data_IF_904282703193
#
_entry.id   IF_904282703193
#
_cell.length_a   1.000
_cell.length_b   1.000
_cell.length_c   1.000
_cell.angle_alpha   90.00
_cell.angle_beta   90.00
_cell.angle_gamma   90.00
#
_symmetry.space_group_name_H-M   'P 1'
#
loop_
_entity.id
_entity.type
_entity.pdbx_description
1 polymer ?
2 non-polymer ?
3 non-polymer ?
4 water ?
#
# COMPACT_ATOMS: atom_id res chain seq x y z
N UNK A 1 2.08 25.49 10.41
CA UNK A 1 2.69 26.58 11.21
C UNK A 1 1.55 27.43 11.85
N UNK A 2 1.29 28.60 11.25
CA UNK A 2 0.09 29.39 11.48
C UNK A 2 -0.85 29.36 10.26
N UNK A 3 -0.69 28.35 9.42
CA UNK A 3 -1.39 28.24 8.19
C UNK A 3 -2.81 27.78 8.52
N UNK A 4 -3.77 28.42 7.90
CA UNK A 4 -5.16 28.12 8.22
C UNK A 4 -5.44 26.74 7.70
N UNK A 5 -6.43 26.05 8.28
CA UNK A 5 -6.80 24.78 7.69
C UNK A 5 -7.47 24.93 6.31
N UNK A 6 -8.23 26.02 6.08
CA UNK A 6 -8.73 26.27 4.73
C UNK A 6 -7.58 26.28 3.70
N UNK A 7 -6.45 26.87 4.03
CA UNK A 7 -5.34 26.92 3.11
C UNK A 7 -4.65 25.57 2.90
N UNK A 8 -4.41 24.83 3.96
CA UNK A 8 -3.97 23.46 3.84
C UNK A 8 -4.88 22.67 2.88
N UNK A 9 -6.20 22.84 3.02
CA UNK A 9 -7.17 22.05 2.27
C UNK A 9 -7.15 22.39 0.84
N UNK A 10 -7.06 23.67 0.59
CA UNK A 10 -6.90 24.18 -0.75
C UNK A 10 -5.53 23.82 -1.36
N UNK A 11 -4.43 23.93 -0.62
CA UNK A 11 -3.15 23.48 -1.16
C UNK A 11 -3.16 21.99 -1.60
N UNK A 12 -3.60 21.11 -0.76
CA UNK A 12 -3.66 19.69 -1.11
C UNK A 12 -4.67 19.42 -2.23
N UNK A 13 -5.84 20.03 -2.23
CA UNK A 13 -6.75 19.84 -3.40
C UNK A 13 -6.05 20.26 -4.71
N UNK A 14 -5.19 21.28 -4.63
CA UNK A 14 -4.49 21.75 -5.88
C UNK A 14 -3.46 20.76 -6.37
N UNK A 15 -2.90 19.92 -5.50
CA UNK A 15 -1.95 18.92 -6.01
C UNK A 15 -2.68 17.91 -6.87
N UNK A 16 -3.93 17.59 -6.49
CA UNK A 16 -4.72 16.64 -7.29
C UNK A 16 -5.28 17.28 -8.57
N UNK A 17 -5.68 18.52 -8.47
CA UNK A 17 -6.15 19.32 -9.61
C UNK A 17 -5.04 19.46 -10.62
N UNK A 18 -3.81 19.75 -10.18
CA UNK A 18 -2.68 19.96 -11.12
C UNK A 18 -2.41 18.68 -11.90
N UNK A 19 -2.44 17.52 -11.23
CA UNK A 19 -2.24 16.24 -11.89
C UNK A 19 -3.44 15.91 -12.78
N UNK A 20 -4.46 16.72 -12.77
CA UNK A 20 -5.65 16.41 -13.57
C UNK A 20 -6.23 15.06 -13.28
N UNK A 21 -6.34 14.74 -12.00
CA UNK A 21 -7.01 13.52 -11.63
C UNK A 21 -7.94 13.79 -10.51
N UNK A 22 -8.65 12.76 -10.10
CA UNK A 22 -9.55 12.83 -8.99
C UNK A 22 -8.98 11.87 -7.94
N UNK A 23 -8.79 12.37 -6.71
CA UNK A 23 -8.29 11.53 -5.62
C UNK A 23 -8.43 12.08 -4.22
N UNK A 24 -8.02 11.31 -3.24
CA UNK A 24 -8.12 11.67 -1.85
C UNK A 24 -6.85 11.25 -1.16
N UNK A 25 -6.48 11.94 -0.10
CA UNK A 25 -5.43 11.46 0.79
C UNK A 25 -5.94 11.57 2.18
N UNK A 26 -5.93 10.41 2.84
CA UNK A 26 -6.43 10.28 4.21
C UNK A 26 -5.24 10.17 5.17
N UNK A 27 -5.19 11.05 6.18
CA UNK A 27 -4.16 11.06 7.17
C UNK A 27 -4.74 10.74 8.57
N UNK A 28 -3.97 10.10 9.41
CA UNK A 28 -4.49 9.77 10.74
C UNK A 28 -3.51 10.18 11.81
N UNK A 29 -3.87 11.15 12.67
CA UNK A 29 -3.03 11.54 13.81
C UNK A 29 -3.67 11.01 15.05
N UNK A 30 -3.02 10.05 15.68
CA UNK A 30 -3.54 9.36 16.82
C UNK A 30 -4.83 8.67 16.42
N UNK A 31 -5.91 9.07 17.05
CA UNK A 31 -7.19 8.56 16.66
C UNK A 31 -7.89 9.41 15.60
N UNK A 32 -7.38 10.54 15.17
CA UNK A 32 -8.20 11.40 14.34
C UNK A 32 -7.93 11.25 12.87
N UNK A 33 -8.94 10.94 12.06
CA UNK A 33 -8.77 10.76 10.60
C UNK A 33 -9.13 11.99 9.83
N UNK A 34 -8.27 12.49 8.95
CA UNK A 34 -8.64 13.65 8.11
C UNK A 34 -8.53 13.28 6.64
N UNK A 35 -9.47 13.77 5.85
CA UNK A 35 -9.61 13.48 4.44
C UNK A 35 -9.31 14.77 3.71
N UNK A 36 -8.25 14.75 2.89
CA UNK A 36 -7.89 15.84 1.99
C UNK A 36 -7.97 15.44 0.52
N UNK A 37 -7.81 16.40 -0.35
CA UNK A 37 -7.72 16.14 -1.80
C UNK A 37 -8.85 16.84 -2.55
N UNK A 38 -9.08 16.45 -3.78
CA UNK A 38 -10.08 17.05 -4.62
C UNK A 38 -11.26 16.16 -4.86
N UNK A 39 -11.35 15.01 -4.20
CA UNK A 39 -12.53 14.17 -4.35
C UNK A 39 -12.88 13.43 -3.10
N UNK A 40 -13.30 14.21 -2.11
CA UNK A 40 -13.40 13.72 -0.77
C UNK A 40 -14.32 12.51 -0.62
N UNK A 41 -15.25 12.31 -1.54
CA UNK A 41 -16.21 11.18 -1.40
C UNK A 41 -15.61 9.82 -1.74
N UNK A 42 -14.38 9.82 -2.21
CA UNK A 42 -13.69 8.57 -2.43
C UNK A 42 -13.40 7.85 -1.15
N UNK A 43 -13.51 8.53 -0.02
CA UNK A 43 -12.90 8.03 1.23
C UNK A 43 -13.52 6.73 1.65
N UNK A 44 -14.80 6.53 1.38
CA UNK A 44 -15.49 5.33 1.90
C UNK A 44 -16.02 4.55 0.71
N UNK A 45 -15.48 4.76 -0.47
CA UNK A 45 -15.78 3.82 -1.58
C UNK A 45 -14.72 2.73 -1.69
N UNK A 46 -15.18 1.62 -2.25
CA UNK A 46 -14.45 0.39 -2.30
C UNK A 46 -13.69 0.24 -3.63
N UNK A 47 -12.42 -0.14 -3.55
CA UNK A 47 -11.56 -0.37 -4.74
C UNK A 47 -10.74 -1.64 -4.50
N UNK A 48 -10.32 -2.29 -5.57
CA UNK A 48 -9.42 -3.43 -5.41
C UNK A 48 -8.13 -2.87 -4.75
N UNK A 49 -7.47 -3.61 -3.83
CA UNK A 49 -6.25 -3.09 -3.19
C UNK A 49 -5.02 -3.00 -4.10
N UNK A 50 -5.06 -3.80 -5.19
CA UNK A 50 -3.96 -3.94 -6.12
C UNK A 50 -2.71 -4.36 -5.32
N UNK A 51 -1.54 -3.86 -5.65
CA UNK A 51 -0.29 -4.32 -4.97
C UNK A 51 -0.17 -3.87 -3.57
N UNK A 52 -1.11 -3.05 -3.06
CA UNK A 52 -1.00 -2.70 -1.65
C UNK A 52 -1.17 -3.98 -0.85
N UNK A 53 -1.87 -4.97 -1.43
CA UNK A 53 -2.06 -6.26 -0.76
C UNK A 53 -0.75 -6.94 -0.49
N UNK A 54 0.28 -6.61 -1.26
CA UNK A 54 1.57 -7.27 -1.06
C UNK A 54 1.95 -7.23 0.43
N UNK A 55 1.56 -6.19 1.10
CA UNK A 55 1.87 -6.06 2.52
C UNK A 55 1.27 -7.19 3.37
N UNK A 56 -0.01 -7.44 3.19
CA UNK A 56 -0.69 -8.50 3.95
C UNK A 56 -0.23 -9.87 3.40
N UNK A 57 0.06 -9.97 2.10
CA UNK A 57 0.49 -11.25 1.45
C UNK A 57 1.79 -11.70 2.14
N UNK A 58 2.68 -10.74 2.33
CA UNK A 58 3.95 -10.99 3.02
C UNK A 58 3.76 -11.41 4.50
N UNK A 59 2.91 -10.70 5.21
CA UNK A 59 2.68 -10.97 6.61
C UNK A 59 2.20 -12.40 6.77
N UNK A 60 1.26 -12.78 5.96
CA UNK A 60 0.68 -14.09 5.99
C UNK A 60 1.71 -15.20 5.59
N UNK A 61 2.47 -14.97 4.53
CA UNK A 61 3.41 -15.98 4.06
C UNK A 61 4.49 -16.19 5.11
N UNK A 62 4.94 -15.13 5.74
CA UNK A 62 5.99 -15.27 6.69
C UNK A 62 5.45 -15.89 7.98
N UNK A 63 4.32 -15.41 8.48
CA UNK A 63 3.73 -15.99 9.67
C UNK A 63 3.57 -17.51 9.53
N UNK A 64 3.06 -17.94 8.37
CA UNK A 64 2.81 -19.36 8.09
C UNK A 64 4.00 -20.16 7.49
N UNK A 65 5.21 -19.64 7.62
CA UNK A 65 6.44 -20.34 7.13
C UNK A 65 6.41 -20.75 5.65
N UNK A 66 5.78 -19.95 4.81
CA UNK A 66 5.86 -20.15 3.37
C UNK A 66 7.08 -19.52 2.76
N UNK A 67 7.83 -18.76 3.53
CA UNK A 67 9.05 -18.11 3.01
C UNK A 67 9.82 -17.58 4.16
N UNK A 68 11.06 -17.17 3.92
CA UNK A 68 11.81 -16.44 4.90
C UNK A 68 12.20 -15.12 4.28
N UNK A 69 12.73 -14.21 5.09
CA UNK A 69 13.17 -12.97 4.57
C UNK A 69 14.49 -12.98 3.77
N UNK A 70 15.33 -14.00 3.96
CA UNK A 70 16.57 -14.12 3.16
C UNK A 70 16.41 -15.03 1.93
N UNK A 71 15.32 -15.74 1.85
CA UNK A 71 15.11 -16.68 0.77
C UNK A 71 15.04 -16.01 -0.61
N UNK A 72 15.67 -16.63 -1.59
CA UNK A 72 15.68 -16.05 -2.95
C UNK A 72 14.68 -16.73 -3.86
N UNK A 73 13.78 -15.92 -4.46
CA UNK A 73 12.76 -16.43 -5.39
C UNK A 73 13.38 -16.38 -6.78
N UNK A 74 13.61 -17.53 -7.42
CA UNK A 74 14.31 -17.56 -8.72
C UNK A 74 13.37 -17.02 -9.78
N UNK A 75 13.85 -16.14 -10.64
CA UNK A 75 13.18 -15.88 -11.91
C UNK A 75 13.14 -17.18 -12.71
N UNK A 76 12.00 -17.52 -13.28
CA UNK A 76 11.93 -18.78 -14.00
C UNK A 76 12.44 -18.62 -15.45
N UNK A 77 12.80 -17.42 -15.89
CA UNK A 77 13.35 -17.23 -17.22
C UNK A 77 12.34 -16.82 -18.29
N UNK A 78 11.07 -16.78 -17.92
CA UNK A 78 10.05 -16.22 -18.82
C UNK A 78 10.09 -14.70 -18.87
N UNK A 79 9.75 -14.20 -20.03
CA UNK A 79 9.75 -12.83 -20.23
C UNK A 79 8.64 -12.23 -19.33
N UNK A 80 8.99 -11.13 -18.67
CA UNK A 80 8.10 -10.52 -17.72
C UNK A 80 7.66 -9.19 -18.32
N UNK A 81 6.57 -8.64 -17.76
CA UNK A 81 6.06 -7.38 -18.18
C UNK A 81 7.09 -6.31 -18.03
N UNK A 82 7.95 -6.38 -17.02
CA UNK A 82 9.04 -5.40 -16.90
C UNK A 82 10.40 -6.09 -16.66
N UNK A 83 11.46 -5.61 -17.32
CA UNK A 83 12.74 -6.20 -17.21
C UNK A 83 13.24 -6.22 -15.79
N UNK A 84 12.82 -5.25 -15.00
CA UNK A 84 13.26 -5.17 -13.61
C UNK A 84 12.79 -6.42 -12.80
N UNK A 85 11.77 -7.13 -13.31
CA UNK A 85 11.25 -8.32 -12.64
C UNK A 85 11.97 -9.59 -13.09
N UNK A 86 12.82 -9.51 -14.12
CA UNK A 86 13.51 -10.72 -14.68
C UNK A 86 14.82 -11.00 -13.91
N UNK A 87 14.69 -11.22 -12.60
CA UNK A 87 15.81 -11.48 -11.70
C UNK A 87 15.29 -12.18 -10.48
N UNK A 88 16.24 -12.75 -9.75
CA UNK A 88 15.99 -13.47 -8.58
C UNK A 88 15.94 -12.46 -7.44
N UNK A 89 15.01 -12.65 -6.52
CA UNK A 89 14.83 -11.65 -5.46
C UNK A 89 14.18 -12.20 -4.18
N UNK A 90 14.47 -11.48 -3.11
CA UNK A 90 13.82 -11.66 -1.83
C UNK A 90 12.46 -11.01 -1.84
N UNK A 91 11.69 -11.35 -0.84
CA UNK A 91 10.36 -10.71 -0.65
C UNK A 91 10.51 -9.22 -0.57
N UNK A 92 11.53 -8.78 0.11
CA UNK A 92 11.75 -7.39 0.37
C UNK A 92 12.09 -6.64 -0.90
N UNK A 93 12.90 -7.25 -1.74
CA UNK A 93 13.27 -6.64 -3.02
C UNK A 93 11.99 -6.59 -3.89
N UNK A 94 11.21 -7.64 -3.79
CA UNK A 94 9.98 -7.75 -4.50
C UNK A 94 8.97 -6.73 -4.03
N UNK A 95 9.01 -6.36 -2.75
CA UNK A 95 8.15 -5.28 -2.30
C UNK A 95 8.57 -3.99 -2.95
N UNK A 96 9.87 -3.72 -3.01
CA UNK A 96 10.33 -2.41 -3.54
C UNK A 96 10.02 -2.33 -5.03
N UNK A 97 10.17 -3.46 -5.75
CA UNK A 97 9.96 -3.49 -7.19
C UNK A 97 8.50 -3.74 -7.54
N UNK A 98 7.70 -4.08 -6.52
CA UNK A 98 6.33 -4.57 -6.70
C UNK A 98 6.25 -5.71 -7.69
N UNK A 99 7.03 -6.74 -7.45
CA UNK A 99 7.20 -7.86 -8.37
C UNK A 99 6.06 -8.82 -8.24
N UNK A 100 5.03 -8.60 -9.07
CA UNK A 100 3.83 -9.39 -9.01
C UNK A 100 4.11 -10.90 -9.03
N UNK A 101 5.02 -11.36 -9.89
CA UNK A 101 5.21 -12.83 -9.89
C UNK A 101 5.66 -13.42 -8.62
N UNK A 102 6.46 -12.71 -7.85
CA UNK A 102 6.92 -13.25 -6.58
C UNK A 102 5.77 -13.36 -5.59
N UNK A 103 4.95 -12.31 -5.54
CA UNK A 103 3.76 -12.26 -4.65
C UNK A 103 2.74 -13.27 -5.10
N UNK A 104 2.64 -13.52 -6.39
CA UNK A 104 1.81 -14.63 -6.88
C UNK A 104 2.32 -16.03 -6.45
N UNK A 105 3.61 -16.30 -6.61
CA UNK A 105 4.21 -17.52 -6.05
C UNK A 105 3.94 -17.62 -4.55
N UNK A 106 4.09 -16.52 -3.81
CA UNK A 106 3.87 -16.63 -2.38
C UNK A 106 2.43 -17.03 -2.05
N UNK A 107 1.49 -16.39 -2.76
CA UNK A 107 0.08 -16.66 -2.59
C UNK A 107 -0.27 -18.14 -2.92
N UNK A 108 0.32 -18.66 -3.99
CA UNK A 108 0.11 -20.08 -4.28
C UNK A 108 0.71 -20.95 -3.18
N UNK A 109 1.83 -20.58 -2.56
CA UNK A 109 2.38 -21.44 -1.53
C UNK A 109 1.39 -21.49 -0.39
N UNK A 110 0.87 -20.33 0.01
CA UNK A 110 -0.09 -20.25 1.08
C UNK A 110 -1.38 -21.02 0.75
N UNK A 111 -1.89 -20.90 -0.47
CA UNK A 111 -3.09 -21.67 -0.89
C UNK A 111 -4.39 -20.91 -0.58
N UNK A 112 -5.39 -21.11 -1.39
CA UNK A 112 -6.68 -20.45 -1.30
C UNK A 112 -7.29 -20.51 0.09
N UNK A 113 -7.30 -21.72 0.63
CA UNK A 113 -7.97 -22.03 1.88
C UNK A 113 -7.34 -21.30 3.04
N UNK A 114 -6.02 -21.43 3.13
CA UNK A 114 -5.30 -20.69 4.15
C UNK A 114 -5.37 -19.18 3.91
N UNK A 115 -5.34 -18.74 2.64
CA UNK A 115 -5.40 -17.29 2.33
C UNK A 115 -6.76 -16.69 2.81
N UNK A 116 -7.82 -17.37 2.42
CA UNK A 116 -9.18 -16.96 2.80
C UNK A 116 -9.35 -16.80 4.33
N UNK A 117 -8.86 -17.73 5.08
CA UNK A 117 -9.07 -17.66 6.50
C UNK A 117 -8.15 -16.60 7.20
N UNK A 118 -7.00 -16.33 6.60
CA UNK A 118 -6.12 -15.32 7.12
C UNK A 118 -6.69 -13.94 6.82
N UNK A 119 -7.27 -13.77 5.65
CA UNK A 119 -7.86 -12.52 5.29
C UNK A 119 -9.13 -12.27 6.17
N UNK A 120 -9.95 -13.29 6.48
CA UNK A 120 -11.04 -13.16 7.52
C UNK A 120 -10.46 -12.80 8.83
N UNK A 121 -9.44 -13.50 9.28
CA UNK A 121 -9.00 -13.31 10.65
C UNK A 121 -8.58 -11.86 10.84
N UNK A 122 -7.98 -11.32 9.78
CA UNK A 122 -7.42 -10.02 9.83
C UNK A 122 -8.55 -9.06 9.51
N UNK A 123 -9.64 -9.53 8.90
CA UNK A 123 -10.78 -8.67 8.44
C UNK A 123 -10.27 -7.48 7.60
N UNK A 124 -9.67 -7.82 6.47
CA UNK A 124 -9.13 -6.81 5.54
C UNK A 124 -10.15 -6.54 4.45
N UNK A 125 -10.54 -5.27 4.32
CA UNK A 125 -11.52 -4.84 3.33
C UNK A 125 -12.85 -5.58 3.38
N UNK A 126 -13.37 -6.00 2.23
CA UNK A 126 -14.59 -6.80 2.24
C UNK A 126 -14.30 -8.29 2.56
N UNK A 127 -13.02 -8.62 2.81
CA UNK A 127 -12.57 -9.95 3.24
C UNK A 127 -12.79 -11.07 2.24
N UNK A 128 -13.20 -10.77 1.02
CA UNK A 128 -13.52 -11.82 0.07
C UNK A 128 -12.49 -12.07 -1.04
N UNK A 129 -11.91 -13.25 -1.12
CA UNK A 129 -10.91 -13.48 -2.17
C UNK A 129 -11.35 -14.36 -3.35
N UNK A 130 -12.61 -14.82 -3.31
CA UNK A 130 -13.19 -15.64 -4.41
C UNK A 130 -12.44 -16.97 -4.57
N UNK A 131 -12.18 -17.39 -5.81
CA UNK A 131 -11.68 -18.72 -6.08
C UNK A 131 -10.25 -18.81 -6.66
N UNK A 132 -9.65 -17.68 -7.03
CA UNK A 132 -8.37 -17.65 -7.71
C UNK A 132 -7.39 -17.06 -6.75
N UNK A 133 -6.61 -17.92 -6.11
CA UNK A 133 -5.66 -17.49 -5.09
C UNK A 133 -4.56 -16.54 -5.62
N UNK A 134 -4.35 -16.43 -6.92
CA UNK A 134 -3.21 -15.69 -7.41
C UNK A 134 -3.46 -14.39 -8.12
N UNK A 135 -4.70 -13.89 -8.07
CA UNK A 135 -4.99 -12.57 -8.64
C UNK A 135 -6.16 -11.77 -8.03
N UNK A 136 -6.67 -12.22 -6.90
CA UNK A 136 -7.85 -11.67 -6.26
C UNK A 136 -7.67 -10.27 -5.72
N UNK A 137 -6.40 -9.92 -5.44
CA UNK A 137 -6.02 -8.55 -5.10
C UNK A 137 -5.85 -7.61 -6.30
N UNK A 138 -5.74 -8.16 -7.49
CA UNK A 138 -5.54 -7.36 -8.70
C UNK A 138 -6.81 -7.23 -9.51
N UNK A 139 -7.66 -8.24 -9.57
CA UNK A 139 -8.87 -8.16 -10.38
C UNK A 139 -10.16 -8.29 -9.58
N UNK A 140 -10.09 -8.38 -8.27
CA UNK A 140 -11.23 -8.70 -7.45
C UNK A 140 -11.37 -10.19 -7.25
N UNK A 141 -12.26 -10.60 -6.35
CA UNK A 141 -13.34 -9.77 -5.73
C UNK A 141 -12.96 -8.99 -4.48
N UNK A 142 -11.73 -9.15 -4.02
CA UNK A 142 -11.33 -8.38 -2.87
C UNK A 142 -11.31 -6.87 -3.13
N UNK A 143 -11.93 -6.14 -2.20
CA UNK A 143 -12.02 -4.69 -2.30
C UNK A 143 -11.85 -4.08 -0.93
N UNK A 144 -11.44 -2.82 -0.92
CA UNK A 144 -11.18 -2.07 0.30
C UNK A 144 -11.33 -0.56 0.08
N UNK A 145 -11.67 0.19 1.14
CA UNK A 145 -11.85 1.63 1.08
C UNK A 145 -10.58 2.38 1.49
N UNK A 146 -10.47 3.61 1.09
CA UNK A 146 -9.28 4.25 1.58
C UNK A 146 -9.21 4.40 3.15
N UNK A 147 -10.35 4.59 3.80
CA UNK A 147 -10.39 4.60 5.24
C UNK A 147 -9.82 3.27 5.83
N UNK A 148 -10.29 2.13 5.31
CA UNK A 148 -9.80 0.87 5.75
C UNK A 148 -8.29 0.68 5.53
N UNK A 149 -7.80 1.22 4.44
CA UNK A 149 -6.37 1.09 4.12
C UNK A 149 -5.49 1.89 5.07
N UNK A 150 -5.91 3.10 5.42
CA UNK A 150 -5.12 3.87 6.35
C UNK A 150 -5.22 3.25 7.77
N UNK A 151 -6.35 2.62 8.11
CA UNK A 151 -6.46 1.90 9.38
C UNK A 151 -5.57 0.63 9.35
N UNK A 152 -5.47 -0.04 8.20
CA UNK A 152 -4.56 -1.15 8.06
C UNK A 152 -3.13 -0.69 8.30
N UNK A 153 -2.73 0.37 7.63
CA UNK A 153 -1.38 0.85 7.83
C UNK A 153 -1.12 1.28 9.25
N UNK A 154 -2.15 1.82 9.88
CA UNK A 154 -2.06 2.27 11.28
C UNK A 154 -1.90 1.05 12.21
N UNK A 155 -2.65 -0.01 11.98
CA UNK A 155 -2.40 -1.23 12.71
C UNK A 155 -0.93 -1.77 12.57
N UNK A 156 -0.45 -1.92 11.37
CA UNK A 156 0.86 -2.48 11.12
C UNK A 156 1.94 -1.55 11.68
N UNK A 157 1.80 -0.24 11.48
CA UNK A 157 2.77 0.69 12.08
C UNK A 157 2.90 0.57 13.59
N UNK A 158 1.81 0.30 14.32
CA UNK A 158 1.80 0.10 15.79
C UNK A 158 1.81 -1.40 16.20
N UNK A 159 2.06 -2.33 15.29
CA UNK A 159 2.09 -3.75 15.63
C UNK A 159 0.81 -4.35 16.21
N UNK A 160 -0.33 -3.84 15.80
CA UNK A 160 -1.59 -4.38 16.25
C UNK A 160 -2.21 -5.46 15.40
N UNK A 161 -1.64 -5.79 14.25
CA UNK A 161 -2.25 -6.84 13.49
C UNK A 161 -2.07 -8.18 14.22
N UNK A 162 -2.92 -9.17 13.91
CA UNK A 162 -2.84 -10.40 14.70
C UNK A 162 -1.77 -11.36 14.13
N UNK A 163 -0.52 -10.94 14.18
CA UNK A 163 0.61 -11.68 13.70
C UNK A 163 1.67 -11.45 14.74
N UNK A 164 2.67 -12.32 14.80
CA UNK A 164 3.79 -12.10 15.80
C UNK A 164 4.42 -10.77 15.54
N UNK A 165 5.06 -10.24 16.59
CA UNK A 165 5.77 -8.96 16.48
C UNK A 165 6.86 -9.07 15.45
N UNK A 166 7.58 -10.19 15.46
CA UNK A 166 8.73 -10.31 14.54
C UNK A 166 8.26 -10.39 13.04
N UNK A 167 7.12 -11.04 12.77
CA UNK A 167 6.58 -11.02 11.43
C UNK A 167 6.30 -9.57 10.94
N UNK A 168 5.74 -8.75 11.82
CA UNK A 168 5.35 -7.37 11.52
C UNK A 168 6.56 -6.54 11.28
N UNK A 169 7.55 -6.75 12.13
CA UNK A 169 8.81 -5.98 11.96
C UNK A 169 9.54 -6.35 10.66
N UNK A 170 9.44 -7.60 10.30
CA UNK A 170 10.07 -8.08 9.12
C UNK A 170 9.45 -7.38 7.90
N UNK A 171 8.13 -7.30 7.87
CA UNK A 171 7.44 -6.67 6.74
C UNK A 171 7.65 -5.18 6.78
N UNK A 172 7.64 -4.56 7.95
CA UNK A 172 7.97 -3.13 7.99
C UNK A 172 9.33 -2.79 7.47
N UNK A 173 10.36 -3.59 7.74
CA UNK A 173 11.70 -3.26 7.16
C UNK A 173 11.58 -3.23 5.60
N UNK A 174 10.70 -4.05 5.01
CA UNK A 174 10.58 -4.12 3.56
C UNK A 174 9.97 -2.85 2.92
N UNK A 175 9.34 -2.01 3.71
CA UNK A 175 8.46 -0.96 3.18
C UNK A 175 9.10 0.41 3.21
N UNK A 176 10.36 0.49 3.66
CA UNK A 176 11.02 1.78 3.74
C UNK A 176 11.33 2.31 2.36
N UNK A 177 10.70 3.41 1.99
CA UNK A 177 10.95 3.99 0.70
C UNK A 177 11.61 5.34 0.70
N UNK A 178 11.58 6.11 1.78
CA UNK A 178 12.26 7.38 1.73
C UNK A 178 12.63 7.90 3.09
N UNK A 179 13.67 8.72 3.12
CA UNK A 179 14.08 9.43 4.32
C UNK A 179 14.19 10.89 3.99
N UNK A 180 13.57 11.73 4.79
CA UNK A 180 13.54 13.17 4.56
C UNK A 180 13.78 13.83 5.91
N UNK A 181 14.86 14.59 6.06
CA UNK A 181 15.19 15.27 7.35
C UNK A 181 14.84 14.51 8.67
N UNK A 182 15.40 13.32 8.94
CA UNK A 182 15.02 12.51 10.14
C UNK A 182 13.66 11.75 10.19
N UNK A 183 12.81 12.00 9.20
CA UNK A 183 11.53 11.32 9.05
C UNK A 183 11.71 10.14 8.10
N UNK A 184 10.96 9.09 8.34
CA UNK A 184 11.00 7.98 7.39
C UNK A 184 9.64 7.64 6.92
N UNK A 185 9.58 7.32 5.66
CA UNK A 185 8.37 7.02 4.97
C UNK A 185 8.37 5.57 4.59
N UNK A 186 7.47 4.82 5.21
CA UNK A 186 7.13 3.45 4.88
C UNK A 186 5.89 3.41 4.04
N UNK A 187 5.86 2.66 2.94
CA UNK A 187 4.68 2.65 2.05
C UNK A 187 4.72 1.59 0.95
N UNK A 188 3.53 1.20 0.49
CA UNK A 188 3.40 0.40 -0.70
C UNK A 188 2.39 1.01 -1.69
N UNK A 189 2.79 0.97 -2.96
CA UNK A 189 2.02 1.52 -4.06
C UNK A 189 1.15 0.42 -4.60
N UNK A 190 0.08 0.83 -5.31
CA UNK A 190 -0.80 -0.07 -6.01
C UNK A 190 -1.27 0.64 -7.30
N UNK A 191 -1.51 -0.12 -8.33
CA UNK A 191 -2.05 0.38 -9.58
C UNK A 191 -2.98 -0.72 -10.17
N UNK A 192 -4.28 -0.42 -10.24
CA UNK A 192 -5.27 -1.40 -10.68
C UNK A 192 -5.27 -1.76 -12.17
N UNK A 193 -6.08 -2.76 -12.50
CA UNK A 193 -6.20 -3.30 -13.88
C UNK A 193 -7.07 -2.40 -14.76
N UNK A 194 -7.13 -2.72 -16.04
CA UNK A 194 -8.21 -2.28 -16.93
C UNK A 194 -7.70 -1.15 -17.80
N UNK A 195 -8.60 -0.58 -18.59
CA UNK A 195 -8.23 0.53 -19.50
C UNK A 195 -8.22 1.77 -18.64
N UNK A 196 -7.55 2.82 -19.10
CA UNK A 196 -7.53 4.06 -18.34
C UNK A 196 -8.94 4.65 -18.28
N UNK A 197 -9.28 5.28 -17.13
CA UNK A 197 -8.37 5.39 -15.98
C UNK A 197 -8.46 4.14 -15.06
N UNK A 198 -7.38 3.85 -14.34
CA UNK A 198 -7.34 2.79 -13.32
C UNK A 198 -7.19 3.42 -11.91
N UNK A 199 -7.47 2.67 -10.85
CA UNK A 199 -7.14 3.13 -9.48
C UNK A 199 -5.61 3.13 -9.13
N UNK A 200 -5.18 4.12 -8.36
CA UNK A 200 -3.82 4.21 -7.85
C UNK A 200 -3.81 4.37 -6.35
N UNK A 201 -2.81 3.78 -5.70
CA UNK A 201 -2.73 3.81 -4.29
C UNK A 201 -1.33 4.14 -3.84
N UNK A 202 -1.22 4.86 -2.73
CA UNK A 202 0.02 4.76 -1.98
C UNK A 202 -0.32 4.79 -0.49
N UNK A 203 -0.05 3.71 0.19
CA UNK A 203 -0.53 3.51 1.54
C UNK A 203 0.62 3.16 2.45
N UNK A 204 0.76 3.89 3.56
CA UNK A 204 1.85 3.65 4.49
C UNK A 204 1.83 4.55 5.68
N UNK A 205 3.00 4.97 6.16
CA UNK A 205 3.05 5.86 7.30
C UNK A 205 4.37 6.58 7.36
N UNK A 206 4.38 7.73 8.02
CA UNK A 206 5.64 8.33 8.34
C UNK A 206 5.98 8.11 9.79
N UNK A 207 7.22 7.69 9.99
CA UNK A 207 7.79 7.57 11.34
C UNK A 207 8.70 8.78 11.56
N UNK A 208 8.26 9.68 12.42
CA UNK A 208 9.00 10.91 12.72
C UNK A 208 10.20 10.59 13.62
N UNK A 209 11.17 11.51 13.68
CA UNK A 209 12.39 11.37 14.54
C UNK A 209 12.04 11.03 15.97
N UNK A 210 11.09 11.74 16.57
CA UNK A 210 10.64 11.46 17.98
C UNK A 210 9.91 10.13 18.19
N UNK A 211 9.82 9.29 17.16
CA UNK A 211 9.03 8.05 17.23
C UNK A 211 7.54 8.11 16.91
N UNK A 212 6.99 9.29 16.66
CA UNK A 212 5.57 9.35 16.28
C UNK A 212 5.35 8.77 14.87
N UNK A 213 4.25 8.02 14.74
CA UNK A 213 3.81 7.40 13.50
C UNK A 213 2.47 7.95 13.00
N UNK A 214 2.50 8.46 11.77
CA UNK A 214 1.38 9.08 11.09
C UNK A 214 1.10 8.37 9.76
N UNK A 215 0.11 7.46 9.78
CA UNK A 215 -0.35 6.73 8.63
C UNK A 215 -1.13 7.61 7.61
N UNK A 216 -1.11 7.16 6.36
CA UNK A 216 -1.71 7.88 5.28
C UNK A 216 -2.17 6.86 4.24
N UNK A 217 -3.17 7.22 3.44
CA UNK A 217 -3.51 6.44 2.26
C UNK A 217 -3.93 7.40 1.23
N UNK A 218 -3.23 7.36 0.13
CA UNK A 218 -3.56 8.14 -1.04
C UNK A 218 -4.29 7.19 -1.98
N UNK A 219 -5.38 7.70 -2.56
CA UNK A 219 -6.12 6.95 -3.52
C UNK A 219 -6.56 7.90 -4.62
N UNK A 220 -6.21 7.64 -5.86
CA UNK A 220 -6.58 8.49 -6.98
C UNK A 220 -6.77 7.70 -8.26
N UNK A 221 -7.13 8.41 -9.33
CA UNK A 221 -7.19 7.82 -10.67
C UNK A 221 -5.95 7.98 -11.51
N UNK A 222 -5.49 6.86 -12.08
CA UNK A 222 -4.31 6.85 -12.99
C UNK A 222 -4.79 7.08 -14.43
N UNK A 223 -4.55 8.30 -14.94
CA UNK A 223 -4.99 8.71 -16.27
C UNK A 223 -3.93 8.30 -17.26
N UNK A 224 -4.37 8.15 -18.51
CA UNK A 224 -3.54 7.98 -19.74
C UNK A 224 -2.21 8.75 -19.67
N UNK A 225 -1.08 8.03 -19.72
CA UNK A 225 0.28 8.62 -19.64
C UNK A 225 0.70 9.32 -18.37
N UNK A 226 0.16 8.92 -17.24
CA UNK A 226 0.60 9.44 -15.94
C UNK A 226 1.73 8.54 -15.46
N UNK A 227 2.80 9.09 -14.96
CA UNK A 227 3.84 8.23 -14.40
C UNK A 227 3.37 7.76 -13.02
N UNK A 228 3.90 6.59 -12.61
CA UNK A 228 3.61 6.06 -11.31
C UNK A 228 4.03 6.99 -10.19
N UNK A 229 5.13 7.73 -10.37
CA UNK A 229 5.70 8.51 -9.34
C UNK A 229 4.80 9.74 -8.98
N UNK A 230 3.77 10.03 -9.79
CA UNK A 230 2.83 11.04 -9.35
C UNK A 230 2.18 10.72 -7.97
N UNK A 231 2.03 9.43 -7.65
CA UNK A 231 1.39 9.08 -6.39
C UNK A 231 2.26 9.53 -5.23
N UNK A 232 3.53 9.23 -5.38
CA UNK A 232 4.57 9.66 -4.49
C UNK A 232 4.71 11.15 -4.40
N UNK A 233 4.64 11.83 -5.53
CA UNK A 233 4.83 13.28 -5.51
C UNK A 233 3.70 13.99 -4.79
N UNK A 234 2.47 13.57 -5.08
CA UNK A 234 1.34 14.17 -4.44
C UNK A 234 1.41 13.85 -2.98
N UNK A 235 1.76 12.62 -2.66
CA UNK A 235 1.84 12.30 -1.27
C UNK A 235 2.90 13.13 -0.48
N UNK A 236 4.08 13.30 -1.06
CA UNK A 236 5.16 13.98 -0.38
C UNK A 236 4.80 15.47 -0.20
N UNK A 237 4.28 16.11 -1.22
CA UNK A 237 3.80 17.47 -1.09
C UNK A 237 2.71 17.63 -0.01
N UNK A 238 1.81 16.66 0.10
CA UNK A 238 0.76 16.74 1.08
C UNK A 238 1.34 16.63 2.44
N UNK A 239 2.23 15.66 2.65
CA UNK A 239 2.76 15.48 4.01
C UNK A 239 3.57 16.71 4.41
N UNK A 240 4.22 17.33 3.44
CA UNK A 240 5.08 18.47 3.71
C UNK A 240 4.21 19.69 3.98
N UNK A 241 3.21 19.86 3.13
CA UNK A 241 2.26 20.93 3.44
C UNK A 241 1.76 20.90 4.88
N UNK A 242 1.44 19.74 5.40
CA UNK A 242 0.88 19.66 6.73
C UNK A 242 1.97 19.66 7.81
N UNK A 243 3.23 19.82 7.44
CA UNK A 243 4.36 19.77 8.40
C UNK A 243 4.60 18.38 8.99
N UNK A 244 4.17 17.30 8.34
CA UNK A 244 4.41 15.99 8.91
C UNK A 244 5.84 15.49 8.52
N UNK A 245 6.38 16.01 7.42
CA UNK A 245 7.79 15.82 7.09
C UNK A 245 8.43 17.14 6.71
X LIG B 1 0.26 -3.83 -8.21
X LIG B 1 -0.20 -3.96 -10.58
X LIG B 1 0.77 -4.22 -9.54
X LIG B 1 2.16 -3.62 -9.78
X LIG B 1 -0.85 -1.78 -13.16
X LIG B 1 4.79 -1.74 -10.83
X LIG B 1 2.98 -0.87 -12.50
X LIG B 1 3.38 -0.38 -8.22
X LIG B 1 0.55 -5.66 -11.84
X LIG B 1 3.72 0.80 -10.06
X LIG B 1 -2.74 -9.70 -13.21
X LIG B 1 -3.84 -8.83 -13.23
X LIG B 1 -1.43 -9.15 -13.21
X LIG B 1 -3.68 -7.43 -13.23
X LIG B 1 -1.28 -7.76 -13.21
X LIG B 1 -2.83 -4.64 -14.17
X LIG B 1 2.31 -2.30 -9.30
X LIG B 1 -2.40 -3.35 -14.15
X LIG B 1 2.53 -3.41 -11.49
X LIG B 1 3.34 -0.24 -9.47
X LIG B 1 -0.22 -4.76 -11.63
X LIG B 1 -1.40 -3.16 -13.28
X LIG B 1 -2.40 -6.90 -13.16
X LIG B 1 -2.19 -5.43 -13.26
X LIG B 1 -1.20 -4.49 -12.66
X LIG B 1 2.69 -1.34 -10.31
X LIG B 1 3.48 -1.94 -11.56
X LIG B 1 -0.51 -2.63 -7.96
X LIG C 1 -5.71 -25.25 -0.98
X LIG C 1 -6.87 -24.35 -0.66
X LIG C 1 -6.04 -26.64 -0.57
X LIG C 1 -5.47 -25.21 -2.45
X LIG C 1 -4.42 -24.88 -0.30
X LIG D 1 -18.05 -2.41 6.52
X LIG D 1 -18.23 -2.56 5.03
X LIG D 1 -19.34 -2.80 7.06
X LIG D 1 -17.04 -3.38 7.06
X LIG D 1 -17.84 -0.94 6.91
X LIG E 1 3.02 6.30 18.35
X LIG E 1 2.59 6.81 17.01
X LIG E 1 1.83 6.03 19.20
X LIG E 1 3.79 5.02 18.25
X LIG E 1 3.89 7.33 18.96
X LIG F 1 -1.11 0.14 -17.13
X LIG F 1 -1.42 1.58 -17.30
X LIG F 1 -2.36 -0.59 -16.70
X LIG F 1 -0.59 -0.35 -18.45
X LIG F 1 -0.02 0.10 -16.09
#
# INVERSE_FOLDING_TARGET
>A
MHISSQQHEKAIKSYFDEAQTQGVIIIKEGKNLSTYGNALARANKEYVPASTFDMLNALIGLENHKATTNEIFKWDGKKRTYPMWEKDMTLGEAMALSAVPVYQELARRTGLELMQKEVKRVNFGNTNIGTQVDNFWLVGPLKITPVQEVNFADDLAHNRLPFKLETQEEVKKMLLIKEVNGSKIYAKSGWGMGVTPQVGWLTGWVEQANGKKIPFSLNLEMKEGMSGSIRNEITYKSLENLGII
>B hetero
1 1S6 C N CA CB CAA CAB CAC OAE OAF OAH CAI CAJ CAK CAL CAM NAN NAP OAQ SAR CAT CAU CAV CAW CAX CAY CBB CBC OXT
>C hetero
1 SO4 S O1 O2 O3 O4
>D hetero
1 SO4 S O1 O2 O3 O4
>E hetero
1 SO4 S O1 O2 O3 O4
>F hetero
1 SO4 S O1 O2 O3 O4
#
